data_IF_640210120566
#
_entry.id   IF_640210120566
#
_cell.length_a   1.000
_cell.length_b   1.000
_cell.length_c   1.000
_cell.angle_alpha   90.00
_cell.angle_beta   90.00
_cell.angle_gamma   90.00
#
_symmetry.space_group_name_H-M   'P 1'
#
loop_
_entity.id
_entity.type
_entity.pdbx_description
1 polymer ?
#
# COMPACT_ATOMS: atom_id res chain seq x y z
N UNK A 1 -20.37 31.18 -60.18
CA UNK A 1 -19.24 29.97 -60.26
C UNK A 1 -18.71 29.88 -59.35
N UNK A 2 -18.75 28.74 -58.52
CA UNK A 2 -18.05 28.38 -57.69
C UNK A 2 -17.01 27.49 -57.59
N UNK A 3 -15.96 28.01 -57.17
CA UNK A 3 -14.61 27.58 -57.24
C UNK A 3 -14.55 26.21 -56.00
N UNK A 4 -14.20 25.23 -56.72
CA UNK A 4 -13.98 24.01 -55.82
C UNK A 4 -12.22 23.99 -55.44
N UNK A 5 -12.33 24.99 -53.84
CA UNK A 5 -10.65 23.77 -53.69
C UNK A 5 -10.60 22.62 -53.36
N UNK A 6 -9.64 22.39 -54.07
CA UNK A 6 -8.81 20.65 -54.05
C UNK A 6 -8.41 20.93 -52.74
N UNK A 7 -8.65 20.28 -52.17
CA UNK A 7 -7.65 19.64 -50.64
C UNK A 7 -6.69 19.00 -51.04
N UNK A 8 -5.69 19.35 -50.91
CA UNK A 8 -4.10 18.47 -51.55
C UNK A 8 -4.31 17.31 -49.85
N UNK A 9 -4.68 16.61 -50.04
CA UNK A 9 -4.71 15.24 -49.24
C UNK A 9 -3.29 14.15 -49.74
N UNK A 10 -1.95 15.24 -48.91
CA UNK A 10 -1.09 14.75 -49.27
C UNK A 10 -0.74 13.10 -48.24
N UNK A 11 -0.37 11.95 -48.76
CA UNK A 11 -0.12 11.14 -48.09
C UNK A 11 1.40 10.72 -47.37
N UNK A 12 1.21 10.15 -46.54
CA UNK A 12 2.16 9.79 -45.85
C UNK A 12 3.38 8.78 -46.86
N UNK A 13 4.87 9.23 -46.63
CA UNK A 13 5.58 8.24 -47.57
C UNK A 13 6.25 6.94 -46.78
N UNK A 14 6.47 5.78 -47.30
CA UNK A 14 6.78 4.90 -46.71
C UNK A 14 8.15 4.91 -46.01
N UNK A 15 9.06 6.22 -46.89
CA UNK A 15 10.69 6.06 -46.18
C UNK A 15 10.20 7.03 -44.39
N UNK A 16 9.05 8.05 -44.84
CA UNK A 16 8.54 8.31 -43.30
C UNK A 16 7.90 8.59 -42.14
N UNK A 17 7.36 7.11 -42.66
CA UNK A 17 7.11 6.05 -42.08
C UNK A 17 8.32 5.15 -40.77
N UNK A 18 9.02 4.67 -41.63
CA UNK A 18 10.26 4.10 -41.58
C UNK A 18 10.95 5.00 -40.70
N UNK A 19 11.21 6.52 -40.29
CA UNK A 19 12.53 7.04 -40.00
C UNK A 19 11.52 7.52 -38.44
N UNK A 20 10.58 7.41 -38.33
CA UNK A 20 9.66 7.71 -37.51
C UNK A 20 9.78 6.92 -36.19
N UNK A 21 9.12 5.00 -37.18
CA UNK A 21 9.50 3.74 -36.29
C UNK A 21 11.30 3.94 -35.97
N UNK A 22 11.96 4.48 -36.18
CA UNK A 22 13.70 4.51 -35.96
C UNK A 22 13.87 5.70 -34.61
N UNK A 23 13.07 6.82 -34.75
CA UNK A 23 13.22 7.59 -34.26
C UNK A 23 12.25 7.22 -32.39
N UNK A 24 10.80 6.78 -32.85
CA UNK A 24 10.11 5.99 -31.87
C UNK A 24 11.21 4.86 -31.26
N UNK A 25 11.84 4.14 -31.79
CA UNK A 25 12.45 2.54 -31.00
C UNK A 25 13.96 3.25 -30.16
N UNK A 26 14.28 4.41 -30.73
CA UNK A 26 15.84 5.05 -29.85
C UNK A 26 15.11 5.64 -28.53
N UNK A 27 13.50 6.12 -28.90
CA UNK A 27 12.75 7.21 -27.64
C UNK A 27 12.82 5.99 -26.21
N UNK A 28 11.99 4.93 -27.33
CA UNK A 28 11.57 3.93 -25.76
C UNK A 28 13.01 3.30 -25.10
N UNK A 29 14.31 2.91 -25.75
CA UNK A 29 15.05 2.35 -25.25
C UNK A 29 15.93 3.45 -24.02
N UNK A 30 15.52 5.18 -23.87
CA UNK A 30 16.35 5.87 -23.11
C UNK A 30 14.64 5.40 -21.81
N UNK A 31 13.66 5.88 -22.44
CA UNK A 31 12.45 5.46 -21.68
C UNK A 31 12.26 4.34 -20.35
N UNK A 32 12.29 3.44 -21.38
CA UNK A 32 12.22 1.84 -20.33
C UNK A 32 12.86 2.04 -18.81
N UNK A 33 14.41 2.44 -18.88
CA UNK A 33 14.46 2.29 -17.42
C UNK A 33 14.15 3.44 -16.26
N UNK A 34 13.60 4.18 -16.95
CA UNK A 34 13.21 4.95 -15.78
C UNK A 34 11.87 4.70 -15.40
N UNK A 35 11.02 4.19 -16.18
CA UNK A 35 9.16 3.94 -16.26
C UNK A 35 9.22 2.75 -14.92
N UNK A 36 10.38 2.21 -15.37
CA UNK A 36 10.61 0.44 -14.09
C UNK A 36 10.47 1.36 -12.68
N UNK A 37 11.66 2.30 -12.57
CA UNK A 37 11.66 3.19 -11.25
C UNK A 37 10.13 3.79 -10.82
N UNK A 38 9.64 4.40 -11.66
CA UNK A 38 8.59 5.17 -11.41
C UNK A 38 7.39 4.13 -10.73
N UNK A 39 6.92 2.92 -11.65
CA UNK A 39 5.97 1.94 -11.40
C UNK A 39 6.50 1.63 -9.67
N UNK A 40 7.49 0.97 -9.55
CA UNK A 40 8.31 0.67 -7.93
C UNK A 40 7.79 1.28 -6.82
N UNK A 41 7.94 2.55 -7.46
CA UNK A 41 7.71 3.99 -6.01
C UNK A 41 6.65 4.12 -6.15
N UNK A 42 5.53 3.82 -7.16
CA UNK A 42 4.06 4.25 -6.93
C UNK A 42 3.55 2.85 -6.58
N UNK A 43 4.03 1.54 -6.25
CA UNK A 43 3.61 0.57 -5.93
C UNK A 43 3.63 0.94 -4.06
N UNK A 44 5.07 0.81 -3.92
CA UNK A 44 4.48 1.38 -2.44
C UNK A 44 4.14 2.09 -1.75
N UNK A 45 3.97 3.50 -2.28
CA UNK A 45 2.65 4.31 -2.23
C UNK A 45 1.72 4.24 -2.46
N UNK A 46 1.14 3.84 -2.76
CA UNK A 46 -0.40 3.29 -3.57
C UNK A 46 -0.43 1.79 -2.21
N UNK A 47 0.58 1.26 -2.14
CA UNK A 47 0.49 0.52 -0.92
C UNK A 47 -0.02 1.10 0.76
N UNK A 48 0.77 1.99 1.16
CA UNK A 48 0.66 2.57 2.22
C UNK A 48 -0.43 3.41 2.09
N UNK A 49 -0.97 4.09 1.10
CA UNK A 49 -2.03 4.62 1.37
C UNK A 49 -3.33 3.83 1.12
N UNK A 50 -3.20 2.38 0.86
CA UNK A 50 -4.31 1.57 1.16
C UNK A 50 -4.38 0.90 2.41
N UNK A 51 -2.93 0.65 2.99
CA UNK A 51 -2.86 0.43 4.75
C UNK A 51 -3.49 1.51 5.59
N UNK A 52 -3.23 2.99 5.43
CA UNK A 52 -3.97 3.97 5.85
C UNK A 52 -5.32 4.06 5.70
N UNK A 53 -6.02 4.01 4.52
CA UNK A 53 -7.23 3.98 4.73
C UNK A 53 -8.00 2.86 4.97
N UNK A 54 -7.73 1.59 5.19
CA UNK A 54 -7.71 0.23 5.81
C UNK A 54 -7.81 0.23 7.25
N UNK A 55 -6.71 0.91 8.09
CA UNK A 55 -7.11 1.51 8.92
C UNK A 55 -7.96 2.79 9.90
N UNK A 56 -8.06 3.47 8.94
CA UNK A 56 -9.16 4.57 8.86
C UNK A 56 -10.60 4.01 8.67
N UNK A 57 -10.78 2.57 7.63
CA UNK A 57 -11.52 2.09 8.20
C UNK A 57 -12.09 1.25 9.03
N UNK A 58 -10.77 0.59 9.56
CA UNK A 58 -11.11 -0.20 10.54
C UNK A 58 -11.85 0.61 12.28
N UNK A 59 -11.24 1.66 11.81
CA UNK A 59 -11.50 2.82 13.11
C UNK A 59 -13.06 3.52 12.96
N UNK A 60 -13.75 3.11 11.71
CA UNK A 60 -14.27 3.72 11.82
C UNK A 60 -15.74 2.50 11.83
N UNK A 61 -15.50 1.55 11.28
CA UNK A 61 -16.08 0.13 11.86
C UNK A 61 -15.94 0.01 13.40
N UNK A 62 -15.08 -0.03 13.82
CA UNK A 62 -14.84 0.13 15.03
C UNK A 62 -16.26 0.85 15.97
N UNK A 63 -16.35 2.42 15.95
CA UNK A 63 -17.35 2.92 15.87
C UNK A 63 -18.85 2.39 15.60
N UNK A 64 -18.66 2.38 14.61
CA UNK A 64 -20.04 2.32 13.94
C UNK A 64 -20.78 1.25 14.37
N UNK A 65 -20.21 0.04 14.05
CA UNK A 65 -20.43 -1.09 15.22
C UNK A 65 -20.65 -1.52 16.74
N UNK A 66 -20.21 0.03 17.48
CA UNK A 66 -19.77 -0.14 18.94
C UNK A 66 -19.47 -1.60 19.37
N UNK A 67 -18.22 -2.05 18.49
CA UNK A 67 -17.45 -3.57 18.62
C UNK A 67 -15.69 -2.94 18.77
N UNK A 68 -15.05 -4.04 19.31
CA UNK A 68 -13.22 -3.67 18.88
C UNK A 68 -13.09 -3.94 16.80
N UNK A 69 -12.82 -3.42 16.35
CA UNK A 69 -12.25 -4.41 15.27
C UNK A 69 -10.83 -4.00 14.84
N UNK A 70 -10.02 -4.88 14.51
CA UNK A 70 -8.89 -5.55 14.21
C UNK A 70 -7.85 -5.22 12.81
N UNK A 71 -6.77 -4.32 12.70
CA UNK A 71 -6.33 -4.80 11.19
C UNK A 71 -4.77 -5.51 12.00
N UNK A 72 -5.05 -6.99 11.81
CA UNK A 72 -3.84 -7.72 11.63
C UNK A 72 -2.79 -8.42 10.41
N UNK A 73 -1.68 -7.65 10.97
CA UNK A 73 -0.41 -8.12 9.89
C UNK A 73 0.38 -9.51 9.68
N UNK A 74 -0.30 -10.26 11.10
CA UNK A 74 0.14 -11.55 11.05
C UNK A 74 -0.67 -12.56 11.76
N UNK A 75 -2.14 -12.39 10.87
CA UNK A 75 -2.88 -13.44 11.19
C UNK A 75 -2.60 -15.07 11.52
N UNK A 76 -3.04 -15.92 12.44
CA UNK A 76 -2.65 -17.33 12.85
C UNK A 76 -1.46 -17.57 13.23
N UNK A 77 -0.99 -18.43 12.06
CA UNK A 77 0.47 -18.83 11.84
C UNK A 77 1.43 -17.92 11.10
N UNK A 78 0.13 -16.84 9.96
CA UNK A 78 1.41 -15.72 8.92
C UNK A 78 2.40 -14.91 9.79
N UNK A 79 3.17 -14.61 9.15
CA UNK A 79 3.96 -13.34 9.57
C UNK A 79 3.88 -12.11 8.74
N UNK A 80 4.58 -11.07 9.05
CA UNK A 80 4.45 -9.94 8.68
C UNK A 80 5.43 -10.08 6.60
N UNK A 81 6.58 -10.97 7.06
CA UNK A 81 7.14 -11.47 5.78
C UNK A 81 6.57 -11.63 4.33
N UNK A 82 5.03 -12.40 5.02
CA UNK A 82 4.09 -13.08 3.94
C UNK A 82 3.46 -11.60 3.35
N UNK A 83 3.80 -10.75 3.60
CA UNK A 83 3.36 -9.31 2.94
C UNK A 83 1.41 -9.58 2.70
N UNK A 84 0.95 -9.87 3.99
CA UNK A 84 -0.40 -9.94 3.99
C UNK A 84 -0.97 -9.27 4.84
N UNK A 85 -2.25 -8.35 5.54
CA UNK A 85 -3.07 -8.38 6.40
C UNK A 85 -4.73 -8.76 6.20
N UNK A 86 -5.49 -8.64 7.36
CA UNK A 86 -6.43 -8.66 7.58
C UNK A 86 -7.24 -7.75 8.42
N UNK A 87 -8.67 -7.66 7.75
CA UNK A 87 -9.45 -6.49 8.86
C UNK A 87 -10.71 -7.53 9.20
N UNK A 88 -10.40 -7.62 10.52
CA UNK A 88 -11.66 -8.20 11.16
C UNK A 88 -12.78 -7.32 12.53
N UNK A 89 -13.96 -7.91 12.18
CA UNK A 89 -14.43 -6.88 13.59
C UNK A 89 -14.76 -8.36 15.04
N UNK A 90 -14.49 -8.23 15.94
CA UNK A 90 -14.70 -8.71 17.03
C UNK A 90 -16.34 -9.12 17.14
N UNK A 91 -16.84 -9.88 16.92
CA UNK A 91 -18.09 -10.11 17.19
C UNK A 91 -18.98 -10.58 18.21
N UNK A 92 -18.08 -11.17 19.10
CA UNK A 92 -18.25 -12.12 20.32
C UNK A 92 -17.51 -11.28 21.17
N UNK A 93 -16.39 -10.94 21.23
CA UNK A 93 -15.86 -9.86 22.07
C UNK A 93 -14.80 -10.85 22.60
N UNK A 94 -14.39 -11.98 21.94
CA UNK A 94 -13.32 -12.85 22.59
C UNK A 94 -12.04 -12.52 22.17
N UNK A 95 -11.26 -11.50 21.69
CA UNK A 95 -10.22 -10.55 21.15
C UNK A 95 -9.75 -11.52 19.94
N UNK A 96 -10.44 -12.70 19.35
CA UNK A 96 -9.81 -13.49 18.61
C UNK A 96 -10.56 -13.51 17.22
N UNK A 97 -9.70 -14.06 16.32
CA UNK A 97 -10.37 -14.08 15.17
C UNK A 97 -10.73 -14.95 14.86
N UNK A 98 -12.58 -15.32 14.43
CA UNK A 98 -13.02 -16.45 13.72
C UNK A 98 -13.63 -16.43 12.58
N UNK A 99 -13.88 -17.32 11.92
CA UNK A 99 -14.58 -17.66 11.02
C UNK A 99 -15.65 -17.04 10.26
N UNK A 100 -15.82 -15.98 9.60
CA UNK A 100 -16.84 -14.86 9.16
C UNK A 100 -16.73 -13.38 9.62
N UNK A 101 -15.52 -13.07 10.59
CA UNK A 101 -15.16 -11.76 11.30
C UNK A 101 -14.16 -11.70 10.41
N UNK A 102 -13.89 -11.73 9.27
CA UNK A 102 -12.59 -11.16 8.35
C UNK A 102 -13.59 -10.43 7.10
N UNK A 103 -13.53 -9.46 6.92
CA UNK A 103 -14.26 -8.19 5.79
C UNK A 103 -13.29 -8.46 4.90
N UNK A 104 -13.95 -8.96 3.43
CA UNK A 104 -13.19 -9.13 1.86
C UNK A 104 -13.99 -7.92 0.79
N UNK A 105 -14.31 -6.51 1.84
CA UNK A 105 -15.12 -5.65 0.75
C UNK A 105 -14.31 -4.23 0.57
N UNK A 106 -12.94 -4.06 1.12
CA UNK A 106 -12.28 -2.89 0.54
C UNK A 106 -10.92 -2.88 0.62
N UNK A 107 -10.60 -2.15 -0.67
CA UNK A 107 -8.88 -1.67 -0.83
C UNK A 107 -7.83 -2.44 -1.02
N UNK A 108 -7.66 -3.08 -2.06
CA UNK A 108 -6.63 -4.10 -2.22
C UNK A 108 -6.37 -4.99 -3.16
N UNK A 109 -5.67 -6.01 -3.45
CA UNK A 109 -6.13 -7.51 -4.07
C UNK A 109 -6.79 -8.18 -3.17
N UNK A 110 -8.08 -8.62 -3.01
CA UNK A 110 -8.31 -9.48 -1.69
C UNK A 110 -7.76 -11.12 -2.24
N UNK A 111 -7.12 -11.34 -1.02
CA UNK A 111 -6.58 -12.98 -0.73
C UNK A 111 -6.87 -13.52 0.08
N UNK A 112 -6.83 -14.76 -0.52
CA UNK A 112 -7.16 -16.04 1.08
C UNK A 112 -5.74 -16.45 0.97
N UNK A 113 -5.22 -16.22 2.45
CA UNK A 113 -3.92 -17.28 2.85
C UNK A 113 -3.89 -17.23 4.12
N UNK A 114 -3.56 -18.71 4.67
CA UNK A 114 -3.79 -19.27 5.84
C UNK A 114 -5.48 -19.29 6.57
N UNK A 115 -5.86 -19.43 5.28
CA UNK A 115 -7.54 -20.27 6.01
C UNK A 115 -7.85 -18.28 6.35
N UNK A 116 -7.71 -17.19 5.92
CA UNK A 116 -7.74 -16.13 6.68
C UNK A 116 -7.95 -15.36 5.17
N UNK A 117 -9.46 -14.03 5.35
CA UNK A 117 -9.74 -13.45 4.28
C UNK A 117 -9.23 -12.06 4.28
N UNK A 118 -7.74 -11.46 3.35
CA UNK A 118 -7.74 -10.41 3.83
C UNK A 118 -6.65 -9.80 2.11
N UNK A 119 -6.03 -8.74 2.90
CA UNK A 119 -5.15 -8.02 1.42
C UNK A 119 -3.84 -8.73 1.47
N UNK A 120 -3.30 -8.74 0.13
CA UNK A 120 -1.83 -8.78 -0.28
C UNK A 120 -1.35 -7.69 -0.88
N UNK A 121 -0.11 -7.38 -0.17
CA UNK A 121 0.42 -6.17 -0.84
C UNK A 121 1.40 -6.80 -2.36
N UNK A 122 1.09 -5.98 -3.32
CA UNK A 122 1.46 -6.13 -4.69
C UNK A 122 3.31 -6.55 -4.36
N UNK A 123 3.46 -7.03 -5.98
CA UNK A 123 4.88 -7.80 -6.25
C UNK A 123 6.11 -6.62 -5.63
N UNK A 124 6.81 -7.19 -5.29
CA UNK A 124 7.86 -6.25 -4.73
C UNK A 124 7.68 -4.82 -4.06
N UNK A 125 6.74 -4.81 -2.42
CA UNK A 125 6.12 -4.03 -2.00
C UNK A 125 6.28 -5.51 -0.51
N UNK A 126 7.21 -4.97 0.71
CA UNK A 126 7.26 -5.89 1.59
C UNK A 126 6.80 -5.19 2.67
N UNK A 127 6.43 -5.38 4.27
CA UNK A 127 6.69 -5.11 5.18
C UNK A 127 7.98 -5.26 5.88
N UNK A 128 8.73 -4.37 6.57
CA UNK A 128 10.14 -3.92 7.63
C UNK A 128 10.68 -2.96 6.05
N UNK A 129 11.86 -2.30 7.02
CA UNK A 129 13.04 -1.66 6.25
C UNK A 129 14.58 -1.83 6.85
N UNK A 130 15.31 -1.82 5.79
CA UNK A 130 16.50 -1.85 5.92
C UNK A 130 17.44 -1.05 5.87
N UNK A 131 18.31 -0.68 6.80
CA UNK A 131 18.86 0.14 6.58
C UNK A 131 18.84 2.06 7.82
N UNK A 132 17.72 1.72 8.30
CA UNK A 132 16.67 2.72 9.22
C UNK A 132 16.32 1.97 10.38
N UNK A 133 16.81 2.20 11.54
CA UNK A 133 16.32 1.75 12.67
C UNK A 133 15.33 2.59 13.74
N UNK A 134 15.21 3.67 13.37
CA UNK A 134 13.97 4.74 14.11
C UNK A 134 13.23 5.25 12.81
N UNK A 135 11.98 4.87 13.40
CA UNK A 135 11.10 5.19 12.72
C UNK A 135 10.39 6.54 13.00
N UNK A 136 9.02 7.13 12.30
CA UNK A 136 8.40 8.53 12.71
C UNK A 136 8.54 8.85 14.37
N UNK A 137 8.91 10.17 14.62
CA UNK A 137 8.71 10.39 16.41
C UNK A 137 9.47 9.78 17.63
N UNK A 138 10.68 9.29 16.80
CA UNK A 138 11.81 8.24 17.29
C UNK A 138 11.64 6.61 17.31
N UNK A 139 10.01 6.44 17.39
CA UNK A 139 9.72 5.09 17.47
C UNK A 139 11.03 3.98 16.99
N UNK A 140 11.43 2.78 17.73
CA UNK A 140 12.19 1.95 17.19
C UNK A 140 11.47 0.86 16.58
N UNK A 141 12.52 0.83 15.10
CA UNK A 141 11.38 0.11 13.80
C UNK A 141 11.88 -1.20 14.10
N UNK A 142 10.80 -2.71 13.99
CA UNK A 142 11.07 -4.12 14.01
C UNK A 142 11.78 -4.77 13.31
N UNK A 143 12.30 -5.90 13.52
CA UNK A 143 13.34 -6.36 12.14
C UNK A 143 12.14 -6.95 10.74
N UNK A 144 10.59 -7.14 11.39
CA UNK A 144 9.42 -7.51 10.54
C UNK A 144 8.57 -6.38 10.04
N UNK A 145 8.73 -5.12 10.82
CA UNK A 145 8.20 -3.77 10.27
C UNK A 145 6.81 -4.15 10.59
N UNK A 146 6.59 -4.11 11.76
CA UNK A 146 5.44 -3.94 12.17
C UNK A 146 5.29 -4.27 13.46
N UNK A 147 4.70 -3.35 14.42
CA UNK A 147 4.52 -2.99 15.77
C UNK A 147 3.52 -1.72 16.55
N UNK A 148 2.72 -2.64 16.80
CA UNK A 148 1.69 -2.57 17.81
C UNK A 148 1.87 -2.34 19.45
N UNK A 149 2.79 -1.89 19.96
CA UNK A 149 2.70 -2.24 21.57
C UNK A 149 3.37 -3.98 21.60
N UNK A 150 4.01 -4.07 21.10
CA UNK A 150 5.09 -5.22 20.71
C UNK A 150 3.92 -6.64 20.23
N UNK A 151 3.31 -6.23 19.21
CA UNK A 151 1.66 -6.94 18.73
C UNK A 151 1.74 -7.15 17.36
N UNK A 152 1.86 -6.97 16.18
CA UNK A 152 1.79 -7.14 14.88
C UNK A 152 0.26 -6.79 14.22
N UNK A 153 -0.50 -6.43 15.48
CA UNK A 153 -2.23 -6.15 15.13
C UNK A 153 -2.20 -4.96 15.89
N UNK A 154 -3.04 -3.82 15.01
CA UNK A 154 -3.94 -2.86 16.43
C UNK A 154 -4.87 -3.18 16.31
N UNK A 155 -5.83 -3.08 17.34
CA UNK A 155 -6.80 -2.73 17.76
C UNK A 155 -7.99 -1.24 17.78
N UNK A 156 -8.88 -0.84 17.45
CA UNK A 156 -9.81 -0.15 17.52
C UNK A 156 -11.03 -0.04 18.02
N UNK A 157 -11.03 0.26 19.46
CA UNK A 157 -12.52 0.46 20.09
C UNK A 157 -13.45 1.02 19.51
N UNK A 158 -14.81 1.07 20.41
CA UNK A 158 -15.87 1.67 20.11
C UNK A 158 -15.87 2.99 20.55
N UNK A 159 -14.98 3.92 20.97
CA UNK A 159 -14.75 5.43 20.76
C UNK A 159 -13.60 5.87 19.72
N UNK A 160 -12.84 4.47 18.62
CA UNK A 160 -12.28 5.20 17.62
C UNK A 160 -10.67 5.62 18.70
N UNK A 161 -10.04 4.94 19.49
CA UNK A 161 -9.18 4.81 20.14
C UNK A 161 -8.00 3.70 19.73
N UNK A 162 -7.29 3.98 19.74
CA UNK A 162 -6.09 2.59 18.48
C UNK A 162 -5.23 2.39 19.50
N UNK A 163 -4.31 0.74 19.44
CA UNK A 163 -3.67 0.65 19.88
C UNK A 163 -1.81 1.18 19.13
N UNK A 164 -0.89 2.21 19.94
CA UNK A 164 -0.17 2.85 19.52
C UNK A 164 1.29 2.21 18.24
N UNK A 165 1.63 2.50 17.53
CA UNK A 165 2.65 1.85 16.63
C UNK A 165 2.61 1.97 15.08
N UNK A 166 3.48 1.92 14.52
CA UNK A 166 3.21 1.76 13.03
C UNK A 166 3.72 0.40 12.13
N UNK A 167 3.47 0.64 11.30
CA UNK A 167 3.53 -0.31 9.66
C UNK A 167 4.37 0.33 9.13
N UNK A 168 5.74 -0.27 8.27
CA UNK A 168 7.04 0.54 7.46
C UNK A 168 7.04 -0.79 6.57
N UNK A 169 6.90 -0.19 5.42
CA UNK A 169 7.05 -1.05 3.81
C UNK A 169 8.45 -0.62 3.68
N UNK A 170 8.82 -1.20 2.55
CA UNK A 170 9.73 -0.84 1.75
C UNK A 170 9.88 -1.52 0.04
N UNK A 171 10.06 -0.76 -0.71
CA UNK A 171 9.97 -1.62 -2.36
C UNK A 171 11.33 -1.85 -2.66
N UNK A 172 11.36 -2.44 -3.57
CA UNK A 172 12.43 -3.06 -4.11
C UNK A 172 13.36 -1.96 -4.31
N UNK A 173 13.45 -0.60 -5.01
CA UNK A 173 14.17 -0.03 -5.59
C UNK A 173 14.68 0.99 -4.19
N UNK A 174 14.12 0.51 -2.78
CA UNK A 174 14.58 1.14 -1.46
C UNK A 174 13.94 2.40 -1.11
N UNK A 175 12.33 2.52 -1.92
CA UNK A 175 12.06 3.72 -1.46
C UNK A 175 11.25 3.26 -0.13
N UNK A 176 10.50 3.75 0.91
CA UNK A 176 9.98 3.62 2.37
C UNK A 176 9.48 4.48 2.90
N UNK A 177 8.37 3.72 3.40
CA UNK A 177 7.20 4.49 3.97
C UNK A 177 6.63 4.03 5.29
N UNK A 178 5.84 5.12 5.99
CA UNK A 178 5.64 4.58 7.53
C UNK A 178 4.21 4.46 7.65
N UNK A 179 3.50 4.03 7.95
CA UNK A 179 2.29 4.52 8.61
C UNK A 179 2.09 4.08 9.71
N UNK A 180 2.02 5.32 10.67
CA UNK A 180 1.50 5.51 12.35
C UNK A 180 0.29 5.51 12.75
N UNK A 181 0.06 4.84 14.10
CA UNK A 181 -1.36 5.34 14.77
C UNK A 181 -0.99 5.61 16.10
N UNK A 182 -1.58 6.78 16.22
CA UNK A 182 -1.33 7.42 17.63
C UNK A 182 -2.29 6.74 18.44
N UNK A 183 -2.27 6.82 19.82
CA UNK A 183 -3.26 5.64 20.84
C UNK A 183 -4.50 6.56 21.00
N UNK A 184 -4.66 7.76 20.15
CA UNK A 184 -5.90 8.40 20.39
C UNK A 184 -6.41 8.10 18.25
N UNK A 185 -5.69 6.96 17.81
CA UNK A 185 -6.28 6.55 16.82
C UNK A 185 -6.46 6.94 15.50
N UNK A 186 -5.53 8.28 15.14
CA UNK A 186 -4.91 9.27 14.07
C UNK A 186 -3.82 8.31 13.85
N UNK A 187 -4.51 8.14 12.37
CA UNK A 187 -3.66 7.80 11.33
C UNK A 187 -2.69 8.25 10.39
N UNK A 188 -1.28 8.39 10.42
CA UNK A 188 -0.62 9.22 9.62
C UNK A 188 0.43 8.04 8.29
N UNK A 189 0.91 8.96 7.67
CA UNK A 189 1.47 8.53 6.70
C UNK A 189 2.95 9.15 6.67
N UNK A 190 4.22 8.54 6.68
CA UNK A 190 5.24 8.87 6.05
C UNK A 190 6.14 8.44 4.99
N UNK A 191 7.01 9.33 4.44
CA UNK A 191 8.19 9.29 3.68
C UNK A 191 9.15 8.99 4.01
N UNK A 192 10.36 8.26 3.95
CA UNK A 192 11.70 8.10 4.37
C UNK A 192 12.16 9.07 2.88
N UNK A 193 13.04 10.64 3.29
CA UNK A 193 13.74 10.59 2.01
C UNK A 193 15.55 10.96 2.11
N UNK A 194 16.08 9.76 2.47
CA UNK A 194 16.94 9.12 3.22
C UNK A 194 17.72 9.85 4.82
N UNK A 195 17.27 10.78 5.11
CA UNK A 195 17.44 11.55 6.43
C UNK A 195 17.03 11.72 6.91
N UNK A 196 15.37 11.59 6.80
CA UNK A 196 14.47 11.92 7.95
C UNK A 196 12.92 11.34 7.20
N UNK A 197 11.84 10.82 8.01
CA UNK A 197 10.73 10.83 7.44
C UNK A 197 9.83 12.35 7.26
N UNK A 198 8.99 12.18 6.69
CA UNK A 198 8.18 13.48 6.11
C UNK A 198 6.55 12.59 5.81
#
# INVERSE_FOLDING_TARGET
MAGAETRNTAGFTIIELMIVLVIIGIALTIAAPNFRGFVRENRVKTSARAIAVSLQTARLKAINSNRRCFVDFAPGSLSPADSFFTIWLDMNSNLAYDSGEGDSTHLGQPDTKGGFKGYKLPLGVKFGVSGVSTGPEGATIPADGVDFGGSDRVGFNSRGVGTAGGVYLTAENGSKYAITVSGLGAVRTWKWDNSQWK
#
